data_IF_225845027786
#
_entry.id   IF_225845027786
#
_cell.length_a   1.000
_cell.length_b   1.000
_cell.length_c   1.000
_cell.angle_alpha   90.00
_cell.angle_beta   90.00
_cell.angle_gamma   90.00
#
_symmetry.space_group_name_H-M   'P 1'
#
loop_
_entity.id
_entity.type
_entity.pdbx_description
1 polymer ?
#
# COMPACT_ATOMS: atom_id res chain seq x y z
N UNK A 1 31.91 55.42 -63.33
CA UNK A 1 32.36 55.72 -62.45
C UNK A 1 30.89 55.50 -61.78
N UNK A 2 30.51 53.98 -61.44
CA UNK A 2 29.23 53.49 -60.85
C UNK A 2 29.39 53.22 -59.64
N UNK A 3 28.74 53.58 -58.76
CA UNK A 3 28.43 53.62 -57.19
C UNK A 3 27.37 52.29 -56.94
N UNK A 4 28.11 51.61 -56.10
CA UNK A 4 26.90 50.41 -56.04
C UNK A 4 26.25 51.05 -54.63
N UNK A 5 25.26 51.45 -54.66
CA UNK A 5 24.20 51.15 -53.36
C UNK A 5 24.23 50.11 -52.51
N UNK A 6 24.75 49.21 -51.38
CA UNK A 6 24.55 47.93 -50.74
C UNK A 6 23.17 48.24 -49.83
N UNK A 7 22.03 47.61 -50.36
CA UNK A 7 20.41 47.63 -49.40
C UNK A 7 21.15 47.00 -48.25
N UNK A 8 21.08 47.08 -47.14
CA UNK A 8 21.35 46.20 -45.99
C UNK A 8 19.77 45.88 -45.22
N UNK A 9 19.19 45.02 -46.00
CA UNK A 9 17.74 44.59 -45.28
C UNK A 9 17.83 44.04 -43.64
N UNK A 10 17.70 44.52 -42.56
CA UNK A 10 17.79 44.24 -41.14
C UNK A 10 16.14 44.04 -41.26
N UNK A 11 16.28 43.06 -40.86
CA UNK A 11 15.16 41.35 -40.44
C UNK A 11 15.30 41.43 -39.24
N UNK A 12 14.03 42.07 -38.70
CA UNK A 12 13.52 41.88 -37.06
C UNK A 12 12.76 40.54 -36.88
N UNK A 13 13.44 40.07 -36.41
CA UNK A 13 12.30 39.01 -35.83
C UNK A 13 11.76 38.74 -34.76
N UNK A 14 10.47 39.36 -34.47
CA UNK A 14 9.86 39.48 -33.37
C UNK A 14 9.73 37.69 -32.46
N UNK A 15 10.67 37.77 -31.56
CA UNK A 15 10.77 36.94 -30.83
C UNK A 15 9.31 36.63 -29.85
N UNK A 16 7.83 36.54 -30.68
CA UNK A 16 7.01 36.23 -29.34
C UNK A 16 7.57 35.07 -28.41
N UNK A 17 7.89 35.52 -27.29
CA UNK A 17 8.11 35.14 -26.11
C UNK A 17 7.03 34.07 -25.86
N UNK A 18 6.00 33.06 -25.83
CA UNK A 18 4.80 32.65 -25.40
C UNK A 18 5.17 32.31 -23.76
N UNK A 19 4.73 33.04 -23.32
CA UNK A 19 4.74 32.58 -21.59
C UNK A 19 3.33 32.41 -21.61
N UNK A 20 3.73 31.01 -21.31
CA UNK A 20 2.83 29.96 -21.02
C UNK A 20 2.70 30.19 -19.40
N UNK A 21 1.55 30.87 -19.27
CA UNK A 21 1.78 30.63 -17.19
C UNK A 21 1.38 29.56 -17.03
N UNK A 22 1.91 28.68 -16.54
CA UNK A 22 2.22 27.61 -15.13
C UNK A 22 1.12 28.13 -14.64
N UNK A 23 -0.17 27.75 -14.50
CA UNK A 23 -1.28 27.77 -13.77
C UNK A 23 -0.44 26.73 -12.31
N UNK A 24 0.10 27.32 -11.44
CA UNK A 24 0.46 26.75 -10.04
C UNK A 24 -0.86 26.29 -9.98
N UNK A 25 -1.32 24.87 -9.54
CA UNK A 25 -2.23 24.60 -8.95
C UNK A 25 -2.18 24.64 -7.79
N UNK A 26 -2.84 25.40 -6.59
CA UNK A 26 -2.57 25.50 -5.27
C UNK A 26 -3.45 24.44 -4.92
N UNK A 27 -2.25 23.35 -4.50
CA UNK A 27 -2.68 22.34 -3.86
C UNK A 27 -3.50 22.46 -2.61
N UNK A 28 -4.86 22.92 -2.33
CA UNK A 28 -5.74 23.09 -1.30
C UNK A 28 -5.40 21.32 -0.23
N UNK A 29 -4.82 22.12 0.72
CA UNK A 29 -4.16 20.93 1.82
C UNK A 29 -5.76 20.51 2.40
N UNK A 30 -6.12 19.32 2.58
CA UNK A 30 -7.04 18.50 3.32
C UNK A 30 -7.17 18.65 4.57
N UNK A 31 -5.28 18.61 5.22
CA UNK A 31 -5.77 18.58 6.93
C UNK A 31 -6.12 18.90 7.49
N UNK A 32 -6.91 18.74 8.76
CA UNK A 32 -7.90 19.54 9.62
C UNK A 32 -7.01 19.68 10.60
N UNK A 33 -6.32 20.78 11.07
CA UNK A 33 -5.27 21.35 11.89
C UNK A 33 -5.44 20.56 13.44
N UNK A 34 -6.79 20.57 13.51
CA UNK A 34 -7.11 19.92 15.35
C UNK A 34 -6.94 18.74 15.19
N UNK A 35 -7.49 17.76 13.81
CA UNK A 35 -7.44 15.93 13.66
C UNK A 35 -5.47 16.26 13.99
N UNK A 36 -4.70 16.73 13.12
CA UNK A 36 -3.60 17.04 13.02
C UNK A 36 -2.81 16.76 14.90
N UNK A 37 -2.67 18.11 15.42
CA UNK A 37 -2.56 17.90 16.50
C UNK A 37 -2.95 16.88 17.51
N UNK A 38 -4.08 16.69 17.72
CA UNK A 38 -4.76 15.50 18.35
C UNK A 38 -4.01 13.75 18.18
N UNK A 39 -3.80 13.98 17.03
CA UNK A 39 -3.22 12.46 16.28
C UNK A 39 -1.75 12.40 16.68
N UNK A 40 -1.28 13.61 16.80
CA UNK A 40 0.38 13.73 17.30
C UNK A 40 0.73 13.36 18.67
N UNK A 41 -0.14 13.83 19.52
CA UNK A 41 -0.39 14.17 20.80
C UNK A 41 -0.75 12.58 21.29
N UNK A 42 -1.51 12.18 20.67
CA UNK A 42 -1.88 10.15 20.80
C UNK A 42 -0.69 9.68 20.44
N UNK A 43 -0.69 9.65 19.10
CA UNK A 43 0.89 9.01 18.83
C UNK A 43 2.07 8.63 20.08
N UNK A 44 2.32 10.36 19.95
CA UNK A 44 3.87 10.53 20.89
C UNK A 44 3.49 9.70 22.17
N UNK A 45 1.99 9.96 22.84
CA UNK A 45 2.35 9.55 24.05
C UNK A 45 1.81 7.21 24.11
N UNK A 46 1.29 7.27 23.03
CA UNK A 46 1.34 5.81 22.80
C UNK A 46 2.97 5.71 22.23
N UNK A 47 3.47 6.21 21.52
CA UNK A 47 5.02 5.73 21.80
C UNK A 47 6.12 5.53 22.89
N UNK A 48 5.62 6.62 23.42
CA UNK A 48 6.16 6.30 24.86
C UNK A 48 5.56 6.06 26.15
N UNK A 49 4.64 5.05 25.56
CA UNK A 49 4.19 3.80 26.74
C UNK A 49 4.84 2.31 26.07
N UNK A 50 4.71 2.90 25.12
CA UNK A 50 5.41 1.17 23.98
C UNK A 50 7.35 1.39 24.32
N UNK A 51 7.78 2.54 24.74
CA UNK A 51 9.15 2.52 24.24
C UNK A 51 9.82 2.16 22.87
N UNK A 52 8.58 2.69 21.67
CA UNK A 52 9.10 2.65 20.60
C UNK A 52 9.66 3.44 19.84
N UNK A 53 10.37 3.09 18.91
CA UNK A 53 11.17 3.88 18.74
C UNK A 53 10.59 4.84 17.22
N UNK A 54 9.41 4.79 16.26
CA UNK A 54 9.00 5.49 15.22
C UNK A 54 7.82 4.96 15.36
N UNK A 55 6.26 5.59 14.67
CA UNK A 55 5.41 5.37 14.41
C UNK A 55 4.46 5.71 13.63
N UNK A 56 3.87 5.78 13.06
CA UNK A 56 2.97 6.37 12.08
C UNK A 56 1.43 6.59 12.15
N UNK A 57 0.30 7.83 11.78
CA UNK A 57 -0.86 7.71 12.07
C UNK A 57 -1.32 8.17 10.83
N UNK A 58 -2.50 7.97 10.09
CA UNK A 58 -2.76 8.68 8.93
C UNK A 58 -4.52 8.48 8.91
N UNK A 59 -5.08 9.09 9.13
CA UNK A 59 -6.95 9.64 9.33
C UNK A 59 -6.94 10.15 8.17
N UNK A 60 -8.55 9.16 7.41
CA UNK A 60 -8.57 9.57 5.69
C UNK A 60 -10.42 9.86 6.21
N UNK A 61 -10.82 10.75 5.55
CA UNK A 61 -12.19 10.53 5.18
C UNK A 61 -12.41 9.33 4.62
N UNK A 62 -13.69 8.79 4.66
CA UNK A 62 -13.89 7.88 3.57
C UNK A 62 -14.57 8.30 2.41
N UNK A 63 -15.69 8.37 2.39
CA UNK A 63 -16.37 9.29 1.29
C UNK A 63 -15.68 10.09 0.08
N UNK A 64 -14.58 10.59 0.98
CA UNK A 64 -14.04 11.62 -0.39
C UNK A 64 -12.44 11.36 -0.34
N UNK A 65 -11.95 10.13 0.13
CA UNK A 65 -10.39 9.89 0.26
C UNK A 65 -9.61 11.07 0.95
N UNK A 66 -10.22 11.96 0.96
CA UNK A 66 -9.23 13.13 1.76
C UNK A 66 -8.40 12.87 2.72
N UNK A 67 -7.38 12.93 3.17
CA UNK A 67 -6.40 12.89 4.11
C UNK A 67 -6.40 14.55 5.22
N UNK A 68 -7.20 13.55 6.27
CA UNK A 68 -7.49 14.59 7.68
C UNK A 68 -6.45 15.03 8.72
N UNK A 69 -5.72 13.79 8.39
CA UNK A 69 -3.92 13.50 9.47
C UNK A 69 -3.20 12.86 8.95
N UNK A 70 -2.00 13.03 9.04
CA UNK A 70 -0.93 12.57 8.37
C UNK A 70 0.32 12.96 9.11
N UNK A 71 0.50 11.64 10.51
CA UNK A 71 1.41 11.98 11.94
C UNK A 71 2.50 10.77 11.30
N UNK A 72 3.69 10.77 11.37
CA UNK A 72 5.17 10.66 11.24
C UNK A 72 5.99 11.06 12.66
N UNK A 73 6.05 9.91 13.34
CA UNK A 73 7.36 10.01 14.80
C UNK A 73 8.35 9.34 14.93
N UNK A 74 9.77 9.64 15.12
CA UNK A 74 10.94 8.82 15.05
C UNK A 74 11.45 9.72 16.22
N UNK A 75 12.07 8.71 17.06
CA UNK A 75 13.62 9.00 17.95
C UNK A 75 14.68 8.26 17.68
N UNK A 76 15.96 8.50 17.73
CA UNK A 76 17.27 8.11 17.26
C UNK A 76 17.91 7.69 18.24
N UNK A 77 18.30 9.09 19.23
CA UNK A 77 19.53 9.19 20.12
C UNK A 77 18.62 9.97 21.08
N UNK A 78 17.72 10.48 21.25
CA UNK A 78 17.06 11.27 22.20
C UNK A 78 15.85 10.70 22.64
N UNK A 79 15.29 11.17 24.21
CA UNK A 79 14.14 11.22 24.87
C UNK A 79 12.94 11.66 23.95
N UNK A 80 12.84 12.96 23.25
CA UNK A 80 12.38 13.24 22.57
C UNK A 80 12.09 12.68 21.17
N UNK A 81 10.71 12.80 20.80
CA UNK A 81 9.98 12.30 19.79
C UNK A 81 10.29 13.76 18.36
N UNK A 82 10.63 13.41 16.93
CA UNK A 82 10.23 14.62 16.48
C UNK A 82 9.92 13.89 15.05
N UNK A 83 8.93 15.17 14.52
CA UNK A 83 8.46 14.38 12.75
C UNK A 83 9.25 13.95 12.19
N UNK A 84 8.76 13.17 11.52
CA UNK A 84 9.10 12.01 10.40
C UNK A 84 8.44 12.09 9.24
N UNK A 85 8.48 12.59 8.14
CA UNK A 85 7.76 12.46 6.82
C UNK A 85 7.72 10.93 6.03
N UNK A 86 8.85 10.38 6.45
CA UNK A 86 9.10 9.25 5.87
C UNK A 86 7.86 8.00 5.79
N UNK A 87 6.93 7.85 5.05
CA UNK A 87 5.54 7.39 5.21
C UNK A 87 5.73 5.77 4.39
N UNK A 88 7.34 5.73 3.57
CA UNK A 88 7.45 4.88 2.56
C UNK A 88 8.31 3.46 3.29
N UNK A 89 8.35 3.32 4.94
CA UNK A 89 9.02 2.05 5.30
C UNK A 89 7.90 0.93 5.25
N UNK A 90 8.85 0.61 4.26
CA UNK A 90 8.25 -1.27 3.98
C UNK A 90 8.37 -1.80 5.32
N UNK A 91 7.22 -2.66 6.32
CA UNK A 91 7.32 -3.35 7.58
C UNK A 91 7.23 -4.25 6.60
N UNK A 92 6.92 -5.51 6.86
CA UNK A 92 6.52 -6.84 6.77
C UNK A 92 5.13 -6.83 7.67
N UNK A 93 4.40 -6.97 7.41
CA UNK A 93 2.74 -7.23 7.80
C UNK A 93 1.84 -7.71 7.42
N UNK A 94 1.02 -8.46 8.12
CA UNK A 94 -0.57 -9.01 7.55
C UNK A 94 -0.79 -7.92 7.15
N UNK A 95 -0.74 -6.39 6.76
CA UNK A 95 -2.09 -5.58 6.52
C UNK A 95 -2.17 -5.67 4.86
N UNK A 96 -1.51 -6.02 4.13
CA UNK A 96 -2.07 -6.96 2.66
C UNK A 96 -3.11 -7.19 2.72
N UNK A 97 -3.96 -8.25 3.49
CA UNK A 97 -4.62 -9.37 3.62
C UNK A 97 -5.77 -9.11 3.08
N UNK A 98 -6.30 -7.57 3.99
CA UNK A 98 -7.72 -7.19 3.74
C UNK A 98 -7.52 -6.75 2.11
N UNK A 99 -7.01 -6.21 1.62
CA UNK A 99 -6.63 -5.64 0.34
C UNK A 99 -6.57 -7.14 -0.85
N UNK A 100 -5.87 -7.99 -0.65
CA UNK A 100 -5.90 -9.55 -1.25
C UNK A 100 -7.30 -9.90 -1.23
N UNK A 101 -8.06 -10.09 -0.28
CA UNK A 101 -9.03 -10.55 0.41
C UNK A 101 -10.30 -9.50 -0.73
N UNK A 102 -10.21 -8.40 -0.62
CA UNK A 102 -10.97 -7.19 -1.81
C UNK A 102 -10.78 -7.71 -3.11
N UNK A 103 -9.69 -8.00 -3.27
CA UNK A 103 -9.55 -8.02 -4.70
C UNK A 103 -10.06 -9.80 -5.16
N UNK A 104 -10.11 -10.17 -4.41
CA UNK A 104 -10.34 -11.84 -4.75
C UNK A 104 -11.90 -11.52 -4.38
N UNK A 105 -12.54 -11.50 -3.97
CA UNK A 105 -14.11 -10.76 -3.95
C UNK A 105 -15.04 -9.70 -5.19
N UNK A 106 -13.64 -8.98 -5.70
CA UNK A 106 -13.91 -8.31 -7.16
C UNK A 106 -14.03 -9.39 -8.00
N UNK A 107 -13.26 -10.27 -8.10
CA UNK A 107 -13.53 -11.58 -9.00
C UNK A 107 -15.05 -12.14 -8.93
N UNK A 108 -16.22 -11.91 -8.24
CA UNK A 108 -17.01 -12.66 -8.04
C UNK A 108 -16.62 -14.45 -7.38
N UNK A 109 -15.67 -14.78 -7.49
CA UNK A 109 -15.41 -16.78 -7.23
C UNK A 109 -15.95 -16.74 -5.59
N UNK A 110 -15.67 -15.76 -5.37
CA UNK A 110 -15.69 -16.37 -3.12
C UNK A 110 -16.44 -15.12 -2.98
N UNK A 111 -17.13 -15.82 -1.45
CA UNK A 111 -17.68 -14.74 -0.45
C UNK A 111 -17.65 -14.44 0.56
N UNK A 112 -17.19 -13.75 1.29
CA UNK A 112 -16.69 -13.77 2.89
C UNK A 112 -17.22 -14.79 3.39
N UNK A 113 -18.95 -15.39 3.25
CA UNK A 113 -19.47 -16.35 3.96
C UNK A 113 -18.66 -17.68 3.58
N UNK A 114 -18.20 -17.78 2.50
CA UNK A 114 -17.63 -19.35 1.58
C UNK A 114 -16.84 -19.91 2.83
N UNK A 115 -16.59 -21.02 3.08
CA UNK A 115 -16.13 -21.77 4.28
C UNK A 115 -14.53 -22.27 3.62
N UNK A 116 -13.69 -22.48 4.61
CA UNK A 116 -12.45 -22.66 3.94
C UNK A 116 -11.55 -23.18 4.84
N UNK A 117 -11.35 -24.84 4.42
CA UNK A 117 -10.76 -25.83 5.42
C UNK A 117 -9.23 -25.11 5.77
N UNK A 118 -9.00 -24.67 7.09
CA UNK A 118 -7.51 -24.70 7.65
C UNK A 118 -6.60 -25.60 7.89
N UNK A 119 -7.46 -26.69 8.55
CA UNK A 119 -6.99 -27.89 8.89
C UNK A 119 -6.28 -27.32 10.83
N UNK A 120 -5.66 -28.27 11.18
CA UNK A 120 -4.91 -27.87 12.37
C UNK A 120 -4.06 -26.31 12.49
N UNK A 121 -4.12 -25.59 11.28
CA UNK A 121 -3.32 -24.46 10.86
C UNK A 121 -1.98 -24.84 10.97
N UNK A 122 -1.67 -26.40 10.03
CA UNK A 122 0.10 -26.34 9.39
C UNK A 122 -0.89 -26.44 8.18
N UNK A 123 -0.46 -26.10 6.86
CA UNK A 123 -0.54 -26.38 5.17
C UNK A 123 0.40 -26.29 4.52
N UNK A 124 1.03 -27.21 4.11
CA UNK A 124 2.32 -27.65 2.76
C UNK A 124 1.74 -27.24 1.51
N UNK A 125 2.45 -25.98 0.73
CA UNK A 125 2.16 -25.34 -0.14
C UNK A 125 3.94 -25.30 -1.19
N UNK A 126 4.03 -26.78 -1.84
CA UNK A 126 5.57 -26.99 -2.61
C UNK A 126 6.18 -27.42 -1.25
N UNK A 127 7.56 -25.97 -1.27
CA UNK A 127 8.58 -26.74 -0.72
C UNK A 127 8.36 -25.51 0.69
N UNK A 128 7.10 -25.14 1.03
CA UNK A 128 7.24 -23.99 2.34
C UNK A 128 6.00 -24.69 2.71
N UNK A 129 6.25 -24.23 4.55
CA UNK A 129 5.25 -24.55 5.09
C UNK A 129 4.36 -23.31 6.21
N UNK A 130 3.26 -22.94 5.50
CA UNK A 130 1.91 -22.03 6.12
C UNK A 130 1.53 -22.57 7.46
N UNK A 131 1.80 -21.48 8.73
CA UNK A 131 1.29 -22.09 9.83
C UNK A 131 0.18 -20.59 10.28
N UNK A 132 -0.94 -20.72 10.82
CA UNK A 132 -1.63 -19.78 11.44
C UNK A 132 -1.25 -19.57 12.49
N UNK A 133 -1.44 -18.67 13.34
CA UNK A 133 -0.54 -18.53 14.73
C UNK A 133 -1.04 -19.41 15.91
N UNK A 134 -2.39 -20.11 15.52
CA UNK A 134 -2.66 -20.99 16.54
C UNK A 134 -2.23 -22.43 15.92
N UNK A 135 -1.72 -22.91 15.15
CA UNK A 135 -1.24 -24.14 14.94
C UNK A 135 -1.17 -24.86 15.75
N UNK A 136 -0.17 -24.39 17.40
CA UNK A 136 0.36 -24.96 18.30
C UNK A 136 -1.03 -25.59 19.29
N UNK A 137 -2.22 -25.18 19.09
CA UNK A 137 -3.69 -25.46 19.55
C UNK A 137 -4.69 -26.02 18.77
N UNK A 138 -4.42 -26.64 17.65
CA UNK A 138 -5.31 -27.28 16.99
C UNK A 138 -5.68 -26.83 15.48
N UNK A 139 -5.05 -25.60 15.27
CA UNK A 139 -5.95 -25.11 14.25
C UNK A 139 -7.10 -24.03 14.64
N UNK A 140 -8.06 -23.93 13.42
CA UNK A 140 -9.21 -23.23 13.29
C UNK A 140 -10.06 -24.56 12.66
N UNK A 141 -10.10 -25.65 12.21
CA UNK A 141 -10.70 -26.66 11.02
C UNK A 141 -11.45 -25.68 10.17
N UNK A 142 -12.67 -26.06 9.97
CA UNK A 142 -13.11 -25.18 9.25
C UNK A 142 -13.88 -24.01 9.42
N UNK A 143 -13.43 -22.71 8.70
CA UNK A 143 -14.09 -21.42 9.24
C UNK A 143 -14.08 -20.48 7.73
N UNK A 144 -14.95 -19.55 8.20
CA UNK A 144 -15.28 -18.71 6.74
C UNK A 144 -14.47 -18.02 6.43
N UNK A 145 -14.53 -17.48 5.06
CA UNK A 145 -13.56 -16.31 4.64
C UNK A 145 -13.10 -15.06 5.72
N UNK A 146 -14.56 -14.62 5.78
CA UNK A 146 -14.25 -13.92 6.96
C UNK A 146 -14.15 -13.69 8.56
N UNK A 147 -14.29 -14.88 9.09
CA UNK A 147 -13.56 -15.37 10.30
C UNK A 147 -11.55 -15.85 9.72
N UNK A 148 -11.44 -16.20 8.41
CA UNK A 148 -10.17 -16.30 8.48
C UNK A 148 -9.43 -14.72 8.19
N UNK A 149 -10.31 -13.74 7.61
CA UNK A 149 -9.73 -12.24 7.66
C UNK A 149 -9.39 -11.96 8.92
N UNK A 150 -10.48 -11.93 9.90
CA UNK A 150 -10.55 -11.23 11.81
C UNK A 150 -9.59 -12.37 12.25
N UNK A 151 -9.47 -13.59 12.01
CA UNK A 151 -7.82 -14.34 12.97
C UNK A 151 -6.87 -14.14 12.19
N UNK A 152 -6.52 -13.61 10.77
CA UNK A 152 -5.46 -13.54 10.06
C UNK A 152 -5.04 -14.63 9.99
N UNK A 153 -5.41 -15.69 9.83
CA UNK A 153 -5.25 -16.88 9.29
C UNK A 153 -4.60 -16.92 7.59
N UNK A 154 -3.48 -17.01 7.73
CA UNK A 154 -2.33 -17.14 6.44
C UNK A 154 -3.08 -18.13 5.44
N UNK A 155 -3.36 -19.70 6.27
CA UNK A 155 -3.79 -20.49 5.70
C UNK A 155 -5.39 -20.48 4.59
N UNK A 156 -6.30 -19.12 5.19
CA UNK A 156 -7.44 -19.30 5.19
C UNK A 156 -7.19 -18.00 3.78
N UNK A 157 -6.35 -16.92 4.24
CA UNK A 157 -6.15 -16.05 3.13
C UNK A 157 -5.48 -16.69 1.70
N UNK A 158 -4.56 -17.65 2.14
CA UNK A 158 -3.65 -18.46 0.60
C UNK A 158 -4.71 -19.13 0.07
N UNK A 159 -5.48 -19.92 -0.10
CA UNK A 159 -7.05 -20.40 0.04
C UNK A 159 -7.98 -19.69 -1.06
N UNK A 160 -8.24 -18.97 -0.62
CA UNK A 160 -9.07 -17.95 -0.96
C UNK A 160 -8.83 -17.10 -1.92
N UNK A 161 -7.11 -16.82 -1.91
CA UNK A 161 -6.33 -16.48 -3.68
C UNK A 161 -6.13 -17.23 -4.27
N UNK A 162 -6.04 -18.62 -4.06
CA UNK A 162 -5.85 -19.25 -5.12
C UNK A 162 -7.09 -19.82 -5.61
N UNK A 163 -8.15 -19.93 -4.78
CA UNK A 163 -9.77 -19.98 -5.25
C UNK A 163 -9.54 -19.37 -6.41
N UNK A 164 -9.72 -17.67 -6.18
CA UNK A 164 -10.17 -16.82 -6.52
C UNK A 164 -9.14 -16.48 -7.93
N UNK A 165 -7.84 -16.90 -8.06
CA UNK A 165 -6.90 -16.46 -9.23
C UNK A 165 -6.37 -17.66 -9.15
N UNK A 166 -6.12 -18.65 -8.92
CA UNK A 166 -4.82 -19.73 -9.62
C UNK A 166 -3.48 -19.35 -10.07
N UNK A 167 -3.02 -19.34 -11.11
CA UNK A 167 -2.04 -19.29 -11.40
C UNK A 167 -2.17 -17.64 -12.20
N UNK A 168 -2.98 -17.35 -12.30
CA UNK A 168 -3.18 -16.16 -13.08
C UNK A 168 -2.79 -14.64 -12.08
N UNK A 169 -1.74 -14.80 -12.09
CA UNK A 169 -1.05 -13.28 -11.20
C UNK A 169 -1.01 -11.95 -12.08
N UNK A 170 -1.69 -12.15 -13.32
CA UNK A 170 -1.45 -11.00 -13.56
C UNK A 170 -3.12 -10.09 -13.64
N UNK A 171 -3.83 -11.52 -13.57
CA UNK A 171 -5.34 -10.71 -13.21
C UNK A 171 -5.37 -9.66 -11.62
N UNK A 172 -4.73 -10.76 -10.69
CA UNK A 172 -4.29 -10.13 -9.33
C UNK A 172 -3.64 -8.92 -9.40
N UNK A 173 -2.46 -8.62 -10.16
CA UNK A 173 -2.27 -7.81 -9.88
C UNK A 173 -2.39 -6.26 -10.75
N UNK A 174 -3.42 -7.01 -11.36
CA UNK A 174 -4.07 -5.66 -12.61
C UNK A 174 -5.18 -4.91 -11.36
N UNK A 175 -5.82 -5.79 -10.54
CA UNK A 175 -6.51 -5.42 -9.50
C UNK A 175 -5.63 -4.58 -8.16
N UNK A 176 -4.79 -5.28 -7.96
CA UNK A 176 -3.95 -4.38 -7.53
C UNK A 176 -3.70 -3.09 -7.58
N UNK A 177 -3.23 -3.14 -8.98
CA UNK A 177 -2.88 -1.61 -9.31
C UNK A 177 -4.25 -0.83 -9.36
N UNK A 178 -5.49 -1.39 -9.92
CA UNK A 178 -6.62 -0.75 -10.02
C UNK A 178 -7.09 -0.44 -8.45
N UNK A 179 -6.44 -0.84 -7.44
CA UNK A 179 -6.83 -0.39 -6.41
C UNK A 179 -5.94 0.62 -5.59
N UNK A 180 -4.95 1.28 -7.03
CA UNK A 180 -3.57 2.17 -6.24
C UNK A 180 -2.27 1.54 -5.43
N UNK A 181 -2.44 0.09 -5.06
CA UNK A 181 -1.54 -0.58 -3.90
C UNK A 181 -0.59 -0.63 -4.24
N UNK A 182 0.22 -0.17 -5.44
CA UNK A 182 1.30 0.03 -6.14
C UNK A 182 1.57 -0.98 -7.03
N UNK A 183 2.78 -0.89 -7.85
CA UNK A 183 2.95 -1.52 -9.32
C UNK A 183 4.30 -3.15 -8.88
N UNK A 184 3.54 -4.16 -9.35
CA UNK A 184 4.92 -5.05 -9.22
C UNK A 184 5.97 -4.86 -9.85
N UNK A 185 6.26 -3.48 -10.65
CA UNK A 185 7.62 -3.52 -11.09
C UNK A 185 8.87 -3.32 -9.67
N UNK A 186 8.38 -3.33 -8.67
CA UNK A 186 9.39 -3.25 -7.82
C UNK A 186 9.98 -4.20 -7.27
N UNK A 187 9.15 -5.25 -7.59
CA UNK A 187 9.74 -6.55 -7.24
C UNK A 187 10.14 -7.77 -8.28
N UNK A 188 11.06 -7.11 -8.26
CA UNK A 188 11.74 -7.98 -9.36
C UNK A 188 12.27 -9.58 -8.54
N UNK A 189 11.10 -10.27 -10.06
CA UNK A 189 11.03 -11.95 -9.40
C UNK A 189 10.03 -12.30 -9.38
N UNK A 190 9.12 -11.58 -8.77
CA UNK A 190 7.95 -12.23 -8.94
C UNK A 190 6.87 -12.66 -10.17
N UNK A 191 6.90 -12.10 -11.33
CA UNK A 191 6.14 -12.33 -12.36
C UNK A 191 6.04 -14.17 -12.17
N UNK A 192 6.89 -15.21 -12.42
CA UNK A 192 6.24 -16.39 -11.74
C UNK A 192 6.00 -16.89 -10.34
N UNK A 193 5.47 -16.25 -9.85
CA UNK A 193 5.06 -16.33 -8.55
C UNK A 193 3.11 -16.76 -8.53
N UNK A 194 2.62 -17.60 -8.40
CA UNK A 194 1.16 -17.71 -8.12
C UNK A 194 1.16 -16.75 -6.85
N UNK A 195 0.18 -16.14 -7.32
CA UNK A 195 -0.83 -15.04 -6.36
C UNK A 195 -0.40 -15.20 -4.94
N UNK A 196 -1.51 -16.33 -4.63
CA UNK A 196 -1.12 -16.86 -3.16
C UNK A 196 -0.07 -16.62 -2.68
N UNK A 197 1.13 -17.28 -3.38
CA UNK A 197 2.33 -16.99 -2.97
C UNK A 197 2.76 -15.92 -2.19
N UNK A 198 2.43 -13.81 -3.16
CA UNK A 198 2.78 -12.84 -3.19
C UNK A 198 2.20 -12.77 -1.64
N UNK A 199 1.42 -12.88 -1.31
CA UNK A 199 0.81 -12.98 0.04
C UNK A 199 1.21 -13.21 1.38
N UNK A 200 1.74 -14.28 0.95
CA UNK A 200 2.80 -15.25 2.57
C UNK A 200 3.89 -14.67 2.48
N UNK A 201 4.46 -13.94 0.84
CA UNK A 201 6.00 -13.91 0.72
C UNK A 201 7.01 -12.91 1.97
N UNK A 202 6.28 -12.67 2.96
CA UNK A 202 6.97 -12.13 3.84
C UNK A 202 6.76 -12.13 5.14
N UNK A 203 5.80 -12.57 5.48
CA UNK A 203 4.92 -13.15 6.89
C UNK A 203 5.88 -13.87 7.77
N UNK A 204 6.74 -14.90 6.65
CA UNK A 204 7.34 -15.80 8.01
C UNK A 204 8.48 -16.92 7.16
N UNK A 205 9.60 -15.74 6.91
CA UNK A 205 10.34 -16.32 6.41
C UNK A 205 11.66 -16.45 8.25
#
# INVERSE_FOLDING_TARGET
MRKNILFHSILFISLFSCQSKQQEDKQISTIDSTLQVKATSILENKLTELNALSGQAIVMEVQTGHIKAMVGLERKDSADYQSCENFSQTHESELIQPISILAALETGKVKLSDTVDVGDGSYSVQDRELKDHNWHRGGYGEISIKQGLASSSNIAIYKTIEKAFGDDAQAYFKLLDKMSYGKPDSIAGIANLKPAYFEIGRAHV
#
